data_IF_022866908312
#
_entry.id   IF_022866908312
#
_cell.length_a   1.000
_cell.length_b   1.000
_cell.length_c   1.000
_cell.angle_alpha   90.00
_cell.angle_beta   90.00
_cell.angle_gamma   90.00
#
_symmetry.space_group_name_H-M   'P 1'
#
loop_
_entity.id
_entity.type
_entity.pdbx_description
1 polymer ?
#
# COMPACT_ATOMS: atom_id res chain seq x y z
N UNK A 1 44.69 41.93 18.03
CA UNK A 1 44.31 41.28 16.55
C UNK A 1 44.07 39.98 16.61
N UNK A 2 42.85 39.16 16.54
CA UNK A 2 42.89 38.21 15.83
C UNK A 2 40.53 37.69 16.11
N UNK A 3 39.68 38.12 15.02
CA UNK A 3 38.33 37.88 15.24
C UNK A 3 38.25 36.80 14.66
N UNK A 4 37.64 35.53 15.03
CA UNK A 4 37.18 35.14 14.48
C UNK A 4 35.60 34.40 14.99
N UNK A 5 34.77 35.19 13.97
CA UNK A 5 33.10 34.35 14.10
C UNK A 5 33.24 32.61 13.72
N UNK A 6 32.29 32.34 14.45
CA UNK A 6 31.64 30.95 13.99
C UNK A 6 30.18 31.08 14.71
N UNK A 7 29.23 31.56 14.10
CA UNK A 7 27.91 31.27 13.90
C UNK A 7 27.87 29.67 14.22
N UNK A 8 27.47 28.89 14.86
CA UNK A 8 26.82 28.09 15.11
C UNK A 8 25.41 27.77 14.86
N UNK A 9 24.40 27.71 14.02
CA UNK A 9 23.35 28.01 13.57
C UNK A 9 22.59 26.57 14.41
N UNK A 10 21.90 26.90 15.14
CA UNK A 10 20.72 26.03 15.74
C UNK A 10 19.94 25.52 14.88
N UNK A 11 19.72 23.82 14.43
CA UNK A 11 18.68 23.34 14.23
C UNK A 11 18.50 21.95 14.48
N UNK A 12 17.82 22.38 15.96
CA UNK A 12 16.85 21.00 16.68
C UNK A 12 15.97 20.90 15.56
N UNK A 13 15.46 19.93 14.73
CA UNK A 13 14.80 19.24 13.64
C UNK A 13 13.88 18.25 14.78
N UNK A 14 12.82 18.87 15.52
CA UNK A 14 12.15 17.97 16.44
C UNK A 14 10.68 18.10 15.14
N UNK A 15 10.80 17.23 14.85
CA UNK A 15 9.34 16.87 13.40
C UNK A 15 8.64 15.85 14.88
N UNK A 16 7.76 16.61 15.94
CA UNK A 16 7.02 15.94 16.21
C UNK A 16 5.58 16.76 15.55
N UNK A 17 5.29 15.75 14.28
CA UNK A 17 4.12 16.27 13.55
C UNK A 17 3.14 15.11 14.13
N UNK A 18 2.97 14.97 15.27
CA UNK A 18 1.17 14.96 15.36
C UNK A 18 0.42 16.28 15.37
N UNK A 19 -0.06 16.30 14.03
CA UNK A 19 -1.27 17.36 14.10
C UNK A 19 -2.37 16.84 14.95
N UNK A 20 -2.16 18.12 16.19
CA UNK A 20 -3.00 18.41 17.19
C UNK A 20 -3.98 19.35 16.26
N UNK A 21 -4.47 19.20 15.11
CA UNK A 21 -5.23 20.38 13.91
C UNK A 21 -6.11 18.42 14.21
N UNK A 22 -7.31 18.19 15.18
CA UNK A 22 -8.78 17.89 14.38
C UNK A 22 -8.70 18.72 13.51
N UNK A 23 -8.36 18.71 12.33
CA UNK A 23 -9.24 19.87 11.28
C UNK A 23 -11.03 19.05 11.38
N UNK A 24 -11.59 20.48 11.46
CA UNK A 24 -12.92 20.72 11.50
C UNK A 24 -13.74 19.75 10.21
N UNK A 25 -13.54 18.61 10.06
CA UNK A 25 -13.08 17.46 9.28
C UNK A 25 -14.63 17.74 9.11
N UNK A 26 -15.38 17.93 7.32
CA UNK A 26 -16.96 18.39 7.35
C UNK A 26 -16.47 16.82 7.04
N UNK A 27 -17.72 15.84 7.81
CA UNK A 27 -17.74 14.12 7.04
C UNK A 27 -19.09 14.62 6.28
N UNK A 28 -18.79 13.97 5.11
CA UNK A 28 -20.50 14.01 4.04
C UNK A 28 -21.26 12.98 4.81
N UNK A 29 -22.18 13.18 5.20
CA UNK A 29 -23.51 12.88 5.62
C UNK A 29 -24.31 12.70 4.54
N UNK A 30 -23.99 11.99 3.35
CA UNK A 30 -24.98 11.26 2.59
C UNK A 30 -25.27 9.60 2.49
N UNK A 31 -26.29 9.29 2.30
CA UNK A 31 -26.64 8.13 2.76
C UNK A 31 -25.81 7.08 1.82
N UNK A 32 -25.29 6.42 2.33
CA UNK A 32 -24.51 4.74 1.82
C UNK A 32 -25.44 3.73 2.18
N UNK A 33 -24.52 3.11 0.90
CA UNK A 33 -25.45 1.48 0.63
C UNK A 33 -25.02 0.45 1.75
N UNK A 34 -24.01 0.33 2.13
CA UNK A 34 -24.08 -0.57 3.58
C UNK A 34 -23.50 0.50 4.78
N UNK A 35 -23.67 -0.40 6.13
CA UNK A 35 -23.78 0.10 7.61
C UNK A 35 -22.33 0.35 7.37
N UNK A 36 -21.67 1.82 7.52
CA UNK A 36 -20.51 2.00 8.03
C UNK A 36 -19.95 2.51 9.24
N UNK A 37 -19.43 1.98 10.05
CA UNK A 37 -19.02 2.64 11.74
C UNK A 37 -17.94 2.54 12.02
N UNK A 38 -17.65 3.82 12.31
CA UNK A 38 -16.60 4.21 12.84
C UNK A 38 -16.03 3.63 14.57
N UNK A 39 -15.45 3.18 14.77
CA UNK A 39 -14.65 2.80 16.14
C UNK A 39 -14.42 3.95 17.38
N UNK A 40 -14.54 3.77 18.13
CA UNK A 40 -15.01 4.95 19.14
C UNK A 40 -13.36 5.59 19.24
N UNK A 41 -12.16 4.99 19.36
CA UNK A 41 -10.93 5.39 19.01
C UNK A 41 -10.86 6.37 17.39
N UNK A 42 -11.43 6.22 16.52
CA UNK A 42 -11.57 7.02 15.62
C UNK A 42 -10.72 7.21 14.06
N UNK A 43 -9.91 5.38 14.47
CA UNK A 43 -9.27 4.69 13.92
C UNK A 43 -8.97 4.22 12.69
N UNK A 44 -10.24 3.13 13.03
CA UNK A 44 -10.99 2.03 12.08
C UNK A 44 -12.22 2.41 11.78
N UNK A 45 -12.47 1.60 10.50
CA UNK A 45 -14.29 1.67 10.70
C UNK A 45 -14.65 0.13 10.19
N UNK A 46 -15.77 -0.35 10.46
CA UNK A 46 -16.36 -1.33 9.79
C UNK A 46 -17.32 -0.81 8.79
N UNK A 47 -17.41 -1.46 7.92
CA UNK A 47 -18.14 -1.66 6.49
C UNK A 47 -19.43 -2.76 6.54
N UNK A 48 -20.18 -3.25 6.80
CA UNK A 48 -21.37 -3.96 7.25
C UNK A 48 -21.84 -4.93 5.55
N UNK A 49 -21.07 -5.96 4.96
CA UNK A 49 -21.71 -6.41 3.45
C UNK A 49 -23.04 -7.21 4.18
N UNK A 50 -23.99 -7.56 3.69
CA UNK A 50 -24.65 -8.36 3.58
C UNK A 50 -24.19 -9.93 3.69
N UNK A 51 -24.82 -11.29 3.93
CA UNK A 51 -24.05 -12.31 4.06
C UNK A 51 -23.49 -13.10 2.87
N UNK A 52 -24.70 -12.68 2.00
CA UNK A 52 -24.31 -13.21 0.25
C UNK A 52 -23.40 -12.20 -0.74
N UNK A 53 -23.22 -11.25 -0.39
CA UNK A 53 -22.46 -10.39 -0.90
C UNK A 53 -20.81 -10.54 -0.33
N UNK A 54 -20.94 -10.43 0.91
CA UNK A 54 -19.64 -11.36 1.28
C UNK A 54 -19.21 -12.44 1.07
N UNK A 55 -20.21 -13.51 1.26
CA UNK A 55 -19.24 -14.61 0.59
C UNK A 55 -19.03 -14.79 -1.06
N UNK A 56 -19.84 -14.10 -1.75
CA UNK A 56 -19.53 -13.36 -2.92
C UNK A 56 -18.35 -12.60 -3.02
N UNK A 57 -17.89 -11.92 -2.58
CA UNK A 57 -17.18 -11.12 -2.33
C UNK A 57 -15.17 -12.10 -1.87
N UNK A 58 -15.49 -12.84 -1.01
CA UNK A 58 -14.60 -13.89 -0.72
C UNK A 58 -14.49 -14.84 -1.86
N UNK A 59 -15.44 -15.58 -2.10
CA UNK A 59 -15.89 -16.86 -2.62
C UNK A 59 -15.20 -16.31 -3.92
N UNK A 60 -15.37 -15.12 -4.84
CA UNK A 60 -14.89 -14.99 -6.28
C UNK A 60 -13.99 -13.33 -6.40
N UNK A 61 -13.02 -13.83 -5.28
CA UNK A 61 -12.07 -12.54 -5.37
C UNK A 61 -12.80 -10.91 -5.63
N UNK A 62 -13.47 -10.58 -4.95
CA UNK A 62 -14.34 -9.55 -5.47
C UNK A 62 -13.31 -7.94 -5.16
N UNK A 63 -12.17 -7.92 -4.39
CA UNK A 63 -11.40 -6.68 -4.35
C UNK A 63 -10.75 -6.81 -6.11
N UNK A 64 -10.39 -8.09 -6.51
CA UNK A 64 -9.62 -8.35 -8.45
C UNK A 64 -11.06 -7.72 -9.35
N UNK A 65 -11.97 -7.43 -8.73
CA UNK A 65 -13.23 -7.17 -9.52
C UNK A 65 -13.53 -5.91 -9.84
N UNK A 66 -13.47 -4.88 -10.74
CA UNK A 66 -13.46 -3.23 -10.77
C UNK A 66 -14.23 -2.83 -10.40
N UNK A 67 -15.77 -3.61 -10.56
CA UNK A 67 -16.96 -3.03 -10.97
C UNK A 67 -17.38 -3.17 -9.23
N UNK A 68 -16.63 -4.43 -8.57
CA UNK A 68 -17.06 -4.51 -7.28
C UNK A 68 -16.77 -3.52 -6.02
N UNK A 69 -14.83 -3.21 -6.26
CA UNK A 69 -14.22 -2.73 -5.90
C UNK A 69 -14.48 -1.15 -5.77
N UNK A 70 -15.29 -0.87 -6.97
CA UNK A 70 -15.40 0.68 -7.14
C UNK A 70 -16.89 1.33 -6.62
N UNK A 71 -17.93 -0.01 -6.29
CA UNK A 71 -18.91 0.39 -5.74
C UNK A 71 -18.48 0.73 -4.22
N UNK A 72 -17.63 -0.06 -3.70
CA UNK A 72 -17.74 -0.15 -2.12
C UNK A 72 -17.04 1.18 -2.08
N UNK A 73 -15.74 1.67 -2.87
CA UNK A 73 -15.08 3.09 -2.64
C UNK A 73 -15.84 3.90 -2.29
N UNK A 74 -16.80 4.48 -3.55
CA UNK A 74 -17.81 5.22 -4.02
C UNK A 74 -18.71 5.08 -3.01
N UNK A 75 -19.15 4.06 -1.92
CA UNK A 75 -19.77 4.27 -1.15
C UNK A 75 -19.22 4.29 0.02
N UNK A 76 -17.98 4.51 0.64
CA UNK A 76 -16.91 4.91 1.55
C UNK A 76 -16.53 6.74 1.38
N UNK A 77 -16.73 6.61 0.28
CA UNK A 77 -16.68 8.51 0.14
C UNK A 77 -17.80 9.08 0.68
N UNK A 78 -19.20 8.50 0.16
CA UNK A 78 -20.43 9.18 1.03
C UNK A 78 -20.61 9.56 2.56
N UNK A 79 -19.40 9.03 2.80
CA UNK A 79 -19.55 9.15 4.45
C UNK A 79 -18.28 9.73 5.04
N UNK A 80 -17.10 9.75 3.98
CA UNK A 80 -15.56 10.10 4.58
C UNK A 80 -15.15 11.05 3.51
N UNK A 81 -14.60 12.52 4.24
CA UNK A 81 -13.95 13.36 3.36
C UNK A 81 -12.46 12.97 2.49
N UNK A 82 -12.73 13.37 0.97
CA UNK A 82 -11.59 13.20 0.35
C UNK A 82 -10.20 13.32 0.69
N UNK A 83 -9.64 12.67 1.72
CA UNK A 83 -8.42 13.74 2.48
C UNK A 83 -7.50 12.44 2.58
N UNK A 84 -7.67 11.20 2.59
CA UNK A 84 -7.02 10.14 2.18
C UNK A 84 -6.42 9.15 1.48
N UNK A 85 -4.69 9.25 1.52
CA UNK A 85 -4.31 8.69 0.10
C UNK A 85 -4.26 7.32 0.21
N UNK A 86 -4.89 6.52 1.07
CA UNK A 86 -4.81 4.93 0.94
C UNK A 86 -5.91 4.89 1.94
N UNK A 87 -6.57 3.50 1.09
CA UNK A 87 -7.89 3.27 1.45
C UNK A 87 -7.18 1.17 1.73
N UNK A 88 -7.25 0.82 2.94
CA UNK A 88 -7.19 -0.48 3.56
C UNK A 88 -8.73 -1.27 3.55
N UNK A 89 -8.41 -2.12 2.92
CA UNK A 89 -9.83 -3.36 3.02
C UNK A 89 -9.23 -4.56 3.83
N UNK A 90 -9.42 -4.80 4.94
CA UNK A 90 -9.07 -5.80 5.60
C UNK A 90 -9.99 -6.96 5.67
N UNK A 91 -10.02 -8.14 5.23
CA UNK A 91 -10.61 -9.31 5.36
C UNK A 91 -11.04 -9.33 6.94
N UNK A 92 -12.20 -10.18 7.25
CA UNK A 92 -12.50 -10.83 8.77
C UNK A 92 -12.86 -12.19 8.60
N UNK A 93 -11.53 -12.81 8.39
CA UNK A 93 -11.40 -14.26 7.95
C UNK A 93 -9.96 -15.08 8.53
N UNK A 94 -10.49 -15.68 9.31
CA UNK A 94 -10.19 -16.47 10.34
C UNK A 94 -7.98 -16.70 9.54
N UNK A 95 -8.20 -17.00 8.14
CA UNK A 95 -7.74 -17.74 7.00
C UNK A 95 -7.47 -17.31 5.93
N UNK A 96 -6.69 -17.14 4.70
CA UNK A 96 -6.81 -16.82 3.55
C UNK A 96 -8.07 -17.17 3.20
N UNK A 97 -8.72 -17.04 2.35
CA UNK A 97 -10.03 -17.83 1.44
C UNK A 97 -9.48 -18.59 0.68
N UNK A 98 -9.79 -19.89 0.36
CA UNK A 98 -9.19 -20.29 -0.83
C UNK A 98 -9.41 -20.10 -2.53
N UNK A 99 -10.20 -19.33 -2.83
CA UNK A 99 -10.76 -18.62 -3.87
C UNK A 99 -9.24 -17.04 -4.01
N UNK A 100 -8.07 -16.79 -3.05
CA UNK A 100 -7.59 -15.51 -2.99
C UNK A 100 -6.30 -16.44 -2.60
N UNK A 101 -5.39 -15.63 -3.70
CA UNK A 101 -4.17 -16.47 -4.03
C UNK A 101 -3.00 -15.75 -3.49
N UNK A 102 -3.59 -14.39 -2.42
CA UNK A 102 -2.51 -13.22 -2.00
C UNK A 102 -2.72 -13.29 -0.94
N UNK A 103 -1.51 -13.07 0.23
CA UNK A 103 -1.55 -12.20 1.34
C UNK A 103 -2.17 -10.90 1.41
N UNK A 104 -1.82 -9.96 0.01
CA UNK A 104 -1.96 -8.58 0.05
C UNK A 104 -2.20 -8.28 -1.08
N UNK A 105 -2.50 -7.26 -1.69
CA UNK A 105 -3.19 -6.72 -3.15
C UNK A 105 -3.53 -5.35 -3.45
N UNK A 106 -2.38 -4.58 -4.24
CA UNK A 106 -3.12 -3.14 -4.24
C UNK A 106 -3.21 -2.74 -5.73
N UNK A 107 -3.96 -2.18 -5.46
CA UNK A 107 -4.76 -1.55 -7.25
C UNK A 107 -4.22 -0.06 -7.10
N UNK A 108 -3.60 0.63 -8.11
CA UNK A 108 -2.98 1.76 -8.17
C UNK A 108 -4.36 2.72 -8.78
N UNK A 109 -4.71 3.68 -8.29
CA UNK A 109 -6.14 4.48 -8.74
C UNK A 109 -5.63 6.24 -8.99
N UNK A 110 -4.24 6.50 -8.58
CA UNK A 110 -3.63 7.46 -9.11
C UNK A 110 -2.51 7.67 -9.17
N UNK A 111 -1.40 8.18 -10.01
CA UNK A 111 0.24 8.45 -9.82
C UNK A 111 0.67 9.52 -10.57
N UNK A 112 0.71 10.64 -9.41
CA UNK A 112 1.88 11.84 -9.97
C UNK A 112 3.05 11.25 -9.92
N UNK A 113 3.70 11.07 -9.79
CA UNK A 113 4.81 10.84 -9.20
C UNK A 113 5.52 9.82 -10.73
N UNK A 114 6.87 10.81 -11.29
CA UNK A 114 7.82 10.75 -12.12
C UNK A 114 8.91 9.93 -11.73
N UNK A 115 9.55 9.25 -12.51
CA UNK A 115 11.02 8.64 -12.48
C UNK A 115 10.79 6.83 -11.96
N UNK A 116 9.38 6.72 -11.48
CA UNK A 116 9.17 5.23 -11.18
C UNK A 116 9.41 4.41 -12.13
N UNK A 117 9.05 4.89 -13.60
CA UNK A 117 8.75 3.99 -14.50
C UNK A 117 7.38 3.86 -15.00
N UNK A 118 6.47 4.13 -13.85
CA UNK A 118 5.04 4.13 -14.08
C UNK A 118 4.72 5.16 -15.17
N UNK A 119 3.46 5.37 -15.96
CA UNK A 119 2.54 6.15 -16.48
C UNK A 119 2.19 6.91 -15.29
N UNK A 120 2.01 8.44 -15.53
CA UNK A 120 1.36 9.58 -14.90
C UNK A 120 -0.29 9.24 -15.41
N UNK A 121 -1.12 8.75 -13.99
CA UNK A 121 -2.67 8.85 -14.48
C UNK A 121 -3.63 9.27 -13.26
N UNK A 122 -4.96 9.62 -13.64
CA UNK A 122 -5.64 9.79 -12.45
C UNK A 122 -7.20 8.65 -12.71
N UNK A 123 -7.38 7.84 -11.99
CA UNK A 123 -8.74 7.78 -11.99
C UNK A 123 -9.42 7.63 -10.68
N UNK A 124 -9.10 8.39 -10.20
CA UNK A 124 -9.32 8.76 -8.75
C UNK A 124 -11.55 8.99 -8.82
N UNK A 125 -11.44 9.68 -9.66
CA UNK A 125 -13.19 10.35 -9.71
C UNK A 125 -13.71 8.61 -9.79
N UNK A 126 -13.22 7.58 -10.73
CA UNK A 126 -13.91 6.57 -10.81
C UNK A 126 -14.50 5.86 -9.26
N UNK A 127 -13.66 6.10 -8.53
CA UNK A 127 -13.17 5.96 -7.08
C UNK A 127 -14.28 6.06 -6.09
N UNK A 128 -14.51 7.95 -6.35
CA UNK A 128 -15.65 8.75 -5.11
C UNK A 128 -13.99 9.79 -4.89
N UNK A 129 -13.45 9.73 -5.42
CA UNK A 129 -12.13 10.62 -4.77
C UNK A 129 -12.35 11.49 -5.79
N UNK A 130 -12.03 12.82 -4.90
CA UNK A 130 -12.08 13.96 -5.66
C UNK A 130 -10.46 14.05 -6.27
N UNK A 131 -9.58 13.55 -5.87
CA UNK A 131 -8.06 13.54 -6.55
C UNK A 131 -7.01 12.95 -5.92
N UNK A 132 -7.28 12.63 -4.41
CA UNK A 132 -6.53 12.37 -3.27
C UNK A 132 -6.22 10.96 -3.30
N UNK A 133 -6.79 10.36 -3.67
CA UNK A 133 -6.30 8.46 -3.59
C UNK A 133 -5.85 7.93 -4.43
N UNK A 134 -4.63 7.73 -3.67
CA UNK A 134 -3.59 7.29 -4.58
C UNK A 134 -3.82 5.71 -5.08
N UNK A 135 -3.59 5.31 -4.12
CA UNK A 135 -4.17 3.65 -3.71
C UNK A 135 -5.19 2.75 -3.09
N UNK A 136 -5.99 1.94 -3.53
CA UNK A 136 -7.02 1.12 -2.08
C UNK A 136 -5.68 -0.10 -2.25
N UNK A 137 -6.14 -0.94 -1.10
CA UNK A 137 -5.39 -2.18 -0.66
C UNK A 137 -6.17 -3.60 -0.60
N UNK A 138 -6.38 -4.73 -0.35
CA UNK A 138 -6.90 -5.57 0.18
C UNK A 138 -5.90 -6.00 0.76
N UNK A 139 -5.92 -6.62 2.31
CA UNK A 139 -5.39 -7.55 2.86
C UNK A 139 -6.36 -8.77 3.27
N UNK A 140 -5.41 -10.06 3.22
CA UNK A 140 -6.37 -11.14 3.14
C UNK A 140 -6.91 -12.00 5.07
N UNK A 141 -6.67 -11.04 5.62
CA UNK A 141 -6.64 -11.47 6.94
C UNK A 141 -5.87 -9.71 7.75
N UNK A 142 -6.54 -10.01 9.07
CA UNK A 142 -5.90 -9.05 10.42
C UNK A 142 -4.70 -9.20 10.55
N UNK A 143 -3.97 -10.17 10.64
CA UNK A 143 -2.60 -10.55 10.88
C UNK A 143 -1.68 -9.45 10.08
N UNK A 144 -2.24 -9.43 8.76
CA UNK A 144 -1.21 -8.73 7.73
C UNK A 144 -1.03 -7.42 7.60
N UNK A 145 -1.78 -6.90 8.95
CA UNK A 145 -1.91 -5.43 8.76
C UNK A 145 -0.73 -5.31 10.04
N UNK A 146 -0.42 -5.99 10.51
CA UNK A 146 0.83 -6.17 11.72
C UNK A 146 2.16 -6.86 11.12
N UNK A 147 2.35 -8.08 10.19
CA UNK A 147 3.41 -8.79 10.25
C UNK A 147 3.59 -9.26 8.96
N UNK A 148 2.54 -8.98 8.14
CA UNK A 148 2.13 -9.63 6.61
C UNK A 148 2.68 -7.79 5.75
N UNK A 149 2.18 -8.53 4.19
CA UNK A 149 2.53 -7.60 2.99
C UNK A 149 1.67 -5.82 3.37
N UNK A 150 1.22 -5.60 4.57
CA UNK A 150 0.66 -4.09 4.77
C UNK A 150 1.98 -2.92 4.12
N UNK A 151 3.15 -3.19 4.97
CA UNK A 151 3.72 -1.94 4.48
C UNK A 151 4.89 -2.60 2.90
N UNK A 152 4.45 -3.76 2.44
CA UNK A 152 4.96 -4.10 1.04
C UNK A 152 3.64 -3.60 0.38
N UNK A 153 2.88 -3.66 0.36
CA UNK A 153 1.87 -3.09 -0.79
C UNK A 153 1.67 -1.56 -0.69
N UNK A 154 1.76 -1.14 0.02
CA UNK A 154 2.39 0.30 0.37
C UNK A 154 3.14 0.84 -0.16
N UNK A 155 4.16 -0.02 0.14
CA UNK A 155 5.42 0.36 -0.90
C UNK A 155 5.51 0.73 -2.64
N UNK A 156 4.26 -0.30 -3.29
CA UNK A 156 4.31 0.00 -4.29
C UNK A 156 3.94 1.30 -4.96
N UNK A 157 3.09 1.92 -4.00
CA UNK A 157 3.19 3.26 -4.39
C UNK A 157 4.57 4.14 -5.01
N UNK A 158 5.71 3.49 -4.60
CA UNK A 158 7.01 4.47 -4.87
C UNK A 158 7.92 3.11 -5.04
N UNK A 159 7.57 2.34 -5.49
CA UNK A 159 8.50 0.84 -6.01
C UNK A 159 8.98 1.38 -7.70
N UNK A 160 10.36 0.81 -7.75
CA UNK A 160 10.51 1.46 -9.12
C UNK A 160 10.04 0.12 -10.26
N UNK A 161 9.90 0.69 -11.19
CA UNK A 161 8.93 -0.18 -12.52
C UNK A 161 9.71 -0.15 -13.77
N UNK A 162 10.44 1.35 -13.70
CA UNK A 162 11.15 1.71 -15.27
C UNK A 162 12.68 0.83 -15.24
N UNK A 163 12.89 -0.28 -14.25
CA UNK A 163 13.95 -1.08 -14.71
C UNK A 163 13.70 -2.67 -14.64
N UNK A 164 13.97 -3.49 -15.56
CA UNK A 164 13.38 -5.05 -15.92
C UNK A 164 14.27 -5.60 -14.44
N UNK A 165 13.61 -6.29 -13.95
CA UNK A 165 14.02 -7.15 -12.91
C UNK A 165 13.70 -8.81 -13.23
N UNK A 166 14.05 -9.38 -12.16
CA UNK A 166 14.41 -10.90 -12.58
C UNK A 166 13.59 -11.50 -11.19
N UNK A 167 12.88 -12.43 -10.98
CA UNK A 167 12.27 -13.57 -10.23
C UNK A 167 12.93 -14.75 -10.40
N UNK A 168 13.01 -15.32 -8.98
CA UNK A 168 13.51 -17.06 -8.58
C UNK A 168 12.60 -17.66 -7.90
N UNK A 169 11.90 -19.02 -8.41
CA UNK A 169 10.91 -19.43 -7.85
C UNK A 169 11.38 -20.55 -6.47
N UNK A 170 12.53 -20.44 -6.71
CA UNK A 170 12.72 -21.33 -5.13
C UNK A 170 14.13 -21.37 -4.93
N UNK A 171 15.20 -21.37 -3.71
CA UNK A 171 16.22 -21.66 -3.30
C UNK A 171 16.85 -22.51 -3.67
N UNK A 172 18.33 -22.68 -4.38
CA UNK A 172 18.98 -23.74 -4.20
C UNK A 172 20.21 -23.40 -5.28
N UNK A 173 20.62 -24.71 -6.14
CA UNK A 173 21.78 -24.55 -6.95
C UNK A 173 21.27 -24.80 -8.12
N UNK A 174 21.57 -24.21 -9.58
CA UNK A 174 20.79 -24.05 -10.92
C UNK A 174 20.04 -23.50 -11.15
N UNK A 175 19.35 -22.08 -10.30
CA UNK A 175 17.93 -21.63 -10.73
C UNK A 175 18.04 -20.61 -11.82
N UNK A 176 17.23 -20.98 -12.61
CA UNK A 176 16.99 -19.92 -13.56
C UNK A 176 15.95 -18.99 -13.00
N UNK A 177 16.37 -17.65 -12.94
CA UNK A 177 15.77 -16.39 -13.38
C UNK A 177 14.92 -16.03 -14.33
N UNK A 178 14.02 -15.38 -14.12
CA UNK A 178 13.22 -15.42 -15.09
C UNK A 178 12.75 -13.71 -15.36
N UNK A 179 12.47 -12.40 -16.38
CA UNK A 179 12.25 -11.70 -16.53
C UNK A 179 10.69 -11.34 -15.70
N UNK A 180 10.56 -10.82 -14.52
CA UNK A 180 9.57 -10.21 -13.63
C UNK A 180 9.39 -8.97 -13.49
N UNK A 181 8.17 -8.32 -13.39
CA UNK A 181 7.87 -7.34 -12.93
C UNK A 181 7.68 -6.93 -11.78
N UNK A 182 8.73 -7.62 -10.60
CA UNK A 182 8.51 -7.09 -9.32
C UNK A 182 8.62 -5.20 -9.26
N UNK A 183 8.32 -4.74 -8.42
CA UNK A 183 8.77 -3.56 -8.79
C UNK A 183 9.96 -3.27 -7.70
N UNK A 184 10.43 -4.20 -7.31
CA UNK A 184 11.74 -4.13 -6.57
C UNK A 184 12.76 -5.43 -7.21
N UNK A 185 14.03 -5.18 -7.25
CA UNK A 185 14.60 -6.52 -7.84
C UNK A 185 16.11 -6.00 -7.08
N UNK A 186 16.87 -7.69 -7.04
CA UNK A 186 17.80 -7.88 -6.15
C UNK A 186 18.25 -6.68 -7.58
N UNK A 187 19.14 -5.70 -6.77
CA UNK A 187 19.90 -5.00 -6.54
C UNK A 187 21.54 -5.62 -5.94
N UNK A 188 21.79 -6.53 -6.44
CA UNK A 188 22.77 -7.36 -5.58
C UNK A 188 23.50 -9.17 -5.49
N UNK A 189 24.86 -8.90 -5.87
CA UNK A 189 25.40 -9.85 -6.39
C UNK A 189 26.81 -9.51 -6.56
N UNK A 190 27.13 -10.27 -7.76
CA UNK A 190 29.14 -10.41 -8.19
C UNK A 190 28.59 -9.00 -8.98
N UNK A 191 27.28 -8.61 -9.99
CA UNK A 191 27.71 -7.09 -10.47
C UNK A 191 26.98 -6.14 -9.63
N UNK A 192 26.71 -5.19 -9.36
CA UNK A 192 26.83 -3.80 -8.58
C UNK A 192 25.53 -3.81 -9.93
N UNK A 193 24.24 -3.49 -9.51
CA UNK A 193 23.32 -2.65 -9.76
C UNK A 193 23.42 -1.31 -9.39
N UNK A 194 22.27 -0.35 -10.00
CA UNK A 194 22.43 0.70 -9.53
C UNK A 194 22.13 1.54 -8.18
N UNK A 195 21.58 1.00 -7.32
CA UNK A 195 21.36 1.09 -6.24
C UNK A 195 22.01 0.80 -5.02
N UNK A 196 23.70 -0.24 -5.69
CA UNK A 196 24.42 -0.95 -4.66
C UNK A 196 24.43 -2.48 -5.33
N UNK A 197 25.29 -3.54 -4.08
CA UNK A 197 25.05 -4.62 -4.30
C UNK A 197 26.20 -5.32 -2.79
N UNK A 198 25.62 -6.50 -3.07
CA UNK A 198 26.91 -7.21 -2.06
C UNK A 198 27.10 -8.56 -2.86
N UNK A 199 28.48 -8.24 -2.42
CA UNK A 199 29.52 -9.62 -3.33
C UNK A 199 28.32 -10.88 -2.43
N UNK A 200 28.35 -12.00 -3.55
CA UNK A 200 27.25 -13.20 -3.22
C UNK A 200 28.27 -13.91 -2.25
N UNK A 201 29.70 -14.11 -2.38
CA UNK A 201 30.47 -14.62 -1.75
C UNK A 201 30.51 -14.11 -0.50
N UNK A 202 30.16 -13.15 -0.08
CA UNK A 202 30.40 -12.33 1.40
C UNK A 202 29.04 -12.63 1.89
N UNK A 203 27.91 -13.66 1.72
CA UNK A 203 26.85 -13.75 2.69
C UNK A 203 27.55 -14.26 3.23
N UNK A 204 26.88 -14.46 4.95
CA UNK A 204 27.11 -15.60 5.73
C UNK A 204 25.36 -16.45 5.82
N UNK A 205 25.62 -17.59 6.33
CA UNK A 205 24.38 -18.21 6.61
C UNK A 205 24.13 -17.94 8.45
N UNK A 206 23.09 -17.49 8.27
CA UNK A 206 22.94 -17.09 9.77
C UNK A 206 21.66 -18.47 10.08
N UNK A 207 21.09 -19.71 9.83
CA UNK A 207 20.68 -20.64 9.97
C UNK A 207 18.79 -20.15 9.62
N UNK A 208 18.38 -20.54 8.13
CA UNK A 208 16.81 -20.55 8.36
C UNK A 208 16.51 -22.09 7.93
#
# INVERSE_FOLDING_TARGET
MKYLKYYILVLFLFSISCSKYEDDINYPNEKTDHEITLHSNNRVTSLLMTNSEYKDWVNNDGFSNSEKRKVITNDIYKKFPDKYDFIFFVLNEPDIPESINYYGKLIGVSNDIEGTGQSIYNYSSDYGSEGKLKSIMQLSGLEYLRSGPALHELAHNWANFGIETHYINSSGNDISSFNYKPHWGFTGGNTKGQLGGFKQSSLIENGG
#
